data_IF_997572886018
#
_entry.id   IF_997572886018
#
_cell.length_a   1.000
_cell.length_b   1.000
_cell.length_c   1.000
_cell.angle_alpha   90.00
_cell.angle_beta   90.00
_cell.angle_gamma   90.00
#
_symmetry.space_group_name_H-M   'P 1'
#
loop_
_entity.id
_entity.type
_entity.pdbx_description
1 polymer ?
#
# COMPACT_ATOMS: atom_id res chain seq x y z
N UNK A 1 -13.22 -1.32 -17.00
CA UNK A 1 -12.64 -0.58 -15.87
C UNK A 1 -11.67 -2.00 -15.45
N UNK A 2 -10.07 -1.61 -15.81
CA UNK A 2 -9.32 -2.98 -15.50
C UNK A 2 -9.60 -3.00 -13.72
N UNK A 3 -9.33 -4.00 -12.96
CA UNK A 3 -9.51 -4.22 -11.78
C UNK A 3 -8.49 -5.56 -11.52
N UNK A 4 -7.70 -5.17 -10.27
CA UNK A 4 -6.74 -6.04 -10.12
C UNK A 4 -7.04 -6.88 -9.21
N UNK A 5 -7.31 -7.62 -8.88
CA UNK A 5 -7.25 -8.72 -7.50
C UNK A 5 -5.99 -9.80 -7.60
N UNK A 6 -5.03 -8.89 -6.85
CA UNK A 6 -3.80 -10.12 -6.28
C UNK A 6 -3.39 -9.19 -5.29
N UNK A 7 -2.03 -10.30 -5.06
CA UNK A 7 -0.82 -10.06 -3.79
C UNK A 7 -0.04 -9.23 -4.28
N UNK A 8 0.40 -7.90 -4.27
CA UNK A 8 1.57 -7.51 -5.29
C UNK A 8 2.67 -7.66 -4.03
N UNK A 9 3.68 -7.69 -3.99
CA UNK A 9 4.84 -8.06 -3.71
C UNK A 9 6.43 -7.24 -4.38
N UNK A 10 6.89 -5.83 -4.08
CA UNK A 10 7.57 -5.47 -4.61
C UNK A 10 8.13 -4.55 -3.72
N UNK A 11 9.88 -4.05 -4.01
CA UNK A 11 10.45 -3.16 -3.42
C UNK A 11 9.61 -1.30 -3.73
N UNK A 12 9.17 -1.04 -4.86
CA UNK A 12 9.01 -0.33 -5.18
C UNK A 12 6.92 -0.62 -6.10
N UNK A 13 6.29 0.28 -5.66
CA UNK A 13 4.89 0.04 -6.08
C UNK A 13 4.50 1.36 -6.67
N UNK A 14 3.70 1.75 -7.86
CA UNK A 14 3.08 2.82 -8.05
C UNK A 14 1.86 2.21 -8.68
N UNK A 15 0.85 2.90 -8.06
CA UNK A 15 -1.07 2.12 -8.53
C UNK A 15 -1.19 3.78 -9.27
N UNK A 16 -1.77 3.39 -10.40
CA UNK A 16 -2.67 4.57 -11.08
C UNK A 16 -3.96 3.87 -11.56
N UNK A 17 -4.17 2.68 -11.25
CA UNK A 17 -5.53 2.10 -11.32
C UNK A 17 -6.18 1.43 -9.89
N UNK A 18 -6.95 0.64 -10.40
CA UNK A 18 -8.07 0.26 -9.29
C UNK A 18 -7.08 -1.12 -8.45
N UNK A 19 -6.84 -1.49 -7.69
CA UNK A 19 -6.33 -2.74 -6.76
C UNK A 19 -7.02 -3.15 -5.51
N UNK A 20 -7.35 -4.38 -5.44
CA UNK A 20 -8.16 -5.02 -4.85
C UNK A 20 -7.43 -6.12 -4.03
N UNK A 21 -6.83 -6.38 -2.72
CA UNK A 21 -6.27 -7.32 -2.56
C UNK A 21 -4.93 -6.30 -1.51
N UNK A 22 -3.77 -7.43 -1.36
CA UNK A 22 -3.26 -7.30 -0.44
C UNK A 22 -1.82 -6.46 -1.08
N UNK A 23 -1.43 -5.24 -0.77
CA UNK A 23 0.09 -4.74 -1.34
C UNK A 23 1.10 -4.51 -0.33
N UNK A 24 2.20 -5.23 -0.71
CA UNK A 24 3.35 -5.00 0.11
C UNK A 24 4.54 -4.26 -0.26
N UNK A 25 5.05 -2.93 -0.22
CA UNK A 25 5.74 -2.02 -1.06
C UNK A 25 6.88 -2.17 0.57
N UNK A 26 7.96 -2.77 -0.36
CA UNK A 26 9.09 -2.43 0.83
C UNK A 26 9.83 -1.17 0.96
N UNK A 27 9.99 -0.51 -0.07
CA UNK A 27 10.70 0.59 -0.21
C UNK A 27 10.01 1.76 -0.17
N UNK A 28 9.17 1.96 -1.19
CA UNK A 28 8.39 3.12 -1.54
C UNK A 28 6.78 2.62 -2.12
N UNK A 29 5.93 3.32 -1.74
CA UNK A 29 4.57 3.44 -2.51
C UNK A 29 3.99 3.84 -2.77
N UNK A 30 3.55 4.17 -4.46
CA UNK A 30 2.71 5.63 -4.67
C UNK A 30 1.36 5.37 -5.34
N UNK A 31 0.48 5.64 -4.69
CA UNK A 31 -0.51 6.24 -5.68
C UNK A 31 -0.92 7.61 -6.16
N UNK A 32 -0.97 7.21 -7.60
CA UNK A 32 -1.58 8.49 -8.47
C UNK A 32 -2.96 8.79 -8.17
N UNK A 33 -2.97 10.19 -8.77
CA UNK A 33 -4.40 11.08 -8.49
C UNK A 33 -5.81 10.15 -8.61
N UNK A 34 -5.68 9.09 -9.66
CA UNK A 34 -6.30 7.92 -10.02
C UNK A 34 -6.91 6.77 -9.34
N UNK A 35 -5.53 6.57 -8.41
CA UNK A 35 -5.29 5.10 -8.10
C UNK A 35 -6.75 4.92 -6.87
N UNK A 36 -7.14 3.76 -6.39
CA UNK A 36 -8.37 3.00 -5.49
C UNK A 36 -7.71 2.05 -5.04
N UNK A 37 -7.06 1.72 -4.19
CA UNK A 37 -7.39 0.81 -2.88
C UNK A 37 -8.37 -0.20 -2.51
N UNK A 38 -8.20 -1.39 -2.36
CA UNK A 38 -9.26 -1.68 -1.33
C UNK A 38 -8.14 -2.47 -0.79
N UNK A 39 -8.22 -2.64 0.99
CA UNK A 39 -7.51 -3.74 1.71
C UNK A 39 -6.31 -3.31 2.30
N UNK A 40 -5.63 -4.76 2.56
CA UNK A 40 -4.51 -3.99 3.11
C UNK A 40 -3.21 -4.33 2.87
N UNK A 41 -2.35 -2.94 3.11
CA UNK A 41 -1.53 -2.48 2.62
C UNK A 41 0.28 -2.25 3.72
N UNK A 42 1.33 -2.41 3.20
CA UNK A 42 2.30 -2.78 3.86
C UNK A 42 3.18 -1.82 3.03
N UNK A 43 3.76 -0.65 3.24
CA UNK A 43 4.53 0.17 2.77
C UNK A 43 5.56 0.64 3.54
N UNK A 44 6.73 1.24 3.42
CA UNK A 44 8.12 1.64 3.86
C UNK A 44 7.88 3.02 3.66
N UNK A 45 8.25 3.48 2.68
CA UNK A 45 7.86 5.13 2.49
C UNK A 45 6.24 5.38 1.77
N UNK A 46 4.95 5.95 2.28
CA UNK A 46 4.30 5.79 1.48
C UNK A 46 4.01 7.54 1.10
N UNK A 47 3.51 7.75 -0.39
CA UNK A 47 3.04 9.10 -1.05
C UNK A 47 1.56 8.61 -1.24
N UNK A 48 1.08 9.74 -1.41
CA UNK A 48 -0.59 9.62 -1.88
C UNK A 48 -0.97 11.15 -2.84
N UNK A 49 -0.94 10.72 -4.05
CA UNK A 49 -1.63 12.31 -5.06
C UNK A 49 -2.33 12.47 -4.78
N UNK A 50 -2.83 14.01 -5.04
CA UNK A 50 -4.07 14.31 -4.87
C UNK A 50 -5.43 13.66 -5.90
N UNK A 51 -6.54 13.17 -5.44
CA UNK A 51 -7.72 12.39 -5.90
C UNK A 51 -7.54 11.09 -5.71
N UNK A 52 -6.66 10.32 -5.20
CA UNK A 52 -6.54 9.00 -4.79
C UNK A 52 -6.90 8.32 -3.41
N UNK A 53 -7.47 7.51 -3.85
CA UNK A 53 -8.85 6.94 -3.03
C UNK A 53 -7.84 5.30 -2.20
N UNK A 54 -8.10 5.41 -0.79
CA UNK A 54 -7.37 4.26 0.36
C UNK A 54 -8.55 3.59 0.80
N UNK A 55 -9.08 2.73 0.74
CA UNK A 55 -10.02 1.67 1.53
C UNK A 55 -9.91 0.71 2.16
N UNK A 56 -9.24 0.74 3.80
CA UNK A 56 -8.69 -0.52 3.97
C UNK A 56 -7.72 -0.64 5.51
N UNK A 57 -6.95 -1.02 5.79
CA UNK A 57 -5.86 -0.89 6.83
C UNK A 57 -4.19 -0.56 5.49
N UNK A 58 -3.84 0.44 6.11
CA UNK A 58 -2.08 0.71 6.27
C UNK A 58 -1.35 0.77 7.45
N UNK A 59 -0.36 -0.26 7.12
CA UNK A 59 0.76 -0.43 8.29
C UNK A 59 2.28 -0.44 7.48
N UNK A 60 2.90 -0.03 8.49
CA UNK A 60 4.32 0.57 8.07
C UNK A 60 5.59 -0.57 7.74
N UNK A 61 5.65 -0.77 7.12
CA UNK A 61 6.67 -1.73 6.53
C UNK A 61 7.76 -1.71 7.01
N UNK A 62 8.33 -2.58 8.15
CA UNK A 62 9.44 -2.38 9.00
C UNK A 62 9.07 -1.40 10.17
N UNK A 63 8.41 -2.27 11.17
CA UNK A 63 9.02 -1.45 12.56
C UNK A 63 7.87 -2.65 13.74
N UNK A 64 8.25 -4.05 13.47
CA UNK A 64 7.99 -4.36 15.25
C UNK A 64 8.63 -4.33 16.12
N UNK A 65 7.91 -3.20 17.26
CA UNK A 65 8.27 -2.60 18.19
C UNK A 65 8.63 -3.97 18.98
N UNK A 66 9.74 -4.06 19.21
CA UNK A 66 10.66 -5.14 20.41
C UNK A 66 9.34 -4.57 21.41
N UNK A 67 8.85 -5.29 22.05
CA UNK A 67 8.02 -5.51 23.47
C UNK A 67 8.88 -5.35 24.67
N UNK A 68 8.96 -3.98 25.20
CA UNK A 68 9.58 -3.85 26.36
C UNK A 68 9.29 -5.49 27.23
N UNK A 69 10.76 -6.06 27.53
CA UNK A 69 10.94 -7.19 28.57
C UNK A 69 10.34 -6.39 29.39
N UNK A 70 8.95 -6.78 30.43
CA UNK A 70 8.70 -6.85 31.75
C UNK A 70 7.93 -7.75 32.03
#
# INVERSE_FOLDING_TARGET
GARVDAKIQAEDVIVAGMVHGSIVAKRSLKLCSTARVRGDMMAGKFHMEDGARLWGRVDRYGIIPQGDSN
#
